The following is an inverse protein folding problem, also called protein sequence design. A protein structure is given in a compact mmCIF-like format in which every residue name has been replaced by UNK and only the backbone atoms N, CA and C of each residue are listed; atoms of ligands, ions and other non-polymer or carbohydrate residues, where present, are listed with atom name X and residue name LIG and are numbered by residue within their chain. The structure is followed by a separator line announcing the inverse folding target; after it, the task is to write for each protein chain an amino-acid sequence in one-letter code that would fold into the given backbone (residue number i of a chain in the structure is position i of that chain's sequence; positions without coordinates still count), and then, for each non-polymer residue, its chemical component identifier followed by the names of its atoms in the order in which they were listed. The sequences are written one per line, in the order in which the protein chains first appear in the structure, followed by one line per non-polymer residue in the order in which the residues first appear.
data_IF_445721727729
#
_entry.id   IF_445721727729
#
_cell.length_a   1.000
_cell.length_b   1.000
_cell.length_c   1.000
_cell.angle_alpha   90.00
_cell.angle_beta   90.00
_cell.angle_gamma   90.00
#
_symmetry.space_group_name_H-M   'P 1'
#
loop_
_entity.id
_entity.type
_entity.pdbx_description
1 polymer ?
#
# COMPACT_ATOMS: atom_id res chain seq x y z
N UNK A 1 68.33 -10.37 89.05
CA UNK A 1 67.76 -11.46 88.18
C UNK A 1 68.23 -10.49 86.77
N UNK A 2 69.11 -10.35 86.04
CA UNK A 2 68.76 -9.84 84.86
C UNK A 2 68.21 -10.51 83.69
N UNK A 3 67.33 -10.07 83.43
CA UNK A 3 66.48 -11.04 81.96
C UNK A 3 67.41 -10.51 81.18
N UNK A 4 68.87 -11.25 80.45
CA UNK A 4 69.29 -10.81 79.68
C UNK A 4 68.13 -10.40 78.18
N UNK A 5 68.77 -9.38 77.68
CA UNK A 5 68.17 -8.68 76.41
C UNK A 5 68.39 -9.64 75.27
N UNK A 6 67.73 -10.56 75.09
CA UNK A 6 67.83 -10.90 73.36
C UNK A 6 67.73 -10.21 72.54
N UNK A 7 69.24 -9.82 71.94
CA UNK A 7 69.39 -8.76 70.46
C UNK A 7 68.69 -9.91 69.82
N UNK A 8 67.63 -9.56 68.82
CA UNK A 8 67.09 -10.54 67.48
C UNK A 8 68.32 -9.55 66.11
N UNK A 9 68.62 -10.24 65.52
CA UNK A 9 69.28 -9.88 64.62
C UNK A 9 68.95 -9.88 63.33
N UNK A 10 68.87 -9.48 61.82
CA UNK A 10 68.44 -9.63 60.85
C UNK A 10 69.63 -9.09 59.78
N UNK A 11 69.95 -10.22 59.01
CA UNK A 11 70.54 -9.95 57.67
C UNK A 11 69.77 -9.52 56.94
N UNK A 12 70.21 -8.25 56.20
CA UNK A 12 69.54 -8.16 54.67
C UNK A 12 71.21 -8.09 54.05
N UNK A 13 70.84 -8.99 52.67
CA UNK A 13 72.10 -8.78 51.36
C UNK A 13 73.56 -8.65 52.09
N UNK A 14 74.04 -9.62 53.61
CA UNK A 14 74.97 -9.94 54.13
C UNK A 14 75.26 -9.00 55.14
N UNK A 15 74.40 -7.49 55.32
CA UNK A 15 74.79 -6.17 55.96
C UNK A 15 73.61 -7.42 57.41
N UNK A 16 74.22 -6.81 58.54
CA UNK A 16 73.64 -7.01 59.52
C UNK A 16 72.98 -6.10 60.46
N UNK A 17 71.80 -5.89 60.77
CA UNK A 17 70.57 -5.12 61.74
C UNK A 17 70.32 -6.01 63.13
N UNK A 18 70.69 -5.17 63.86
CA UNK A 18 70.59 -5.47 65.23
C UNK A 18 69.16 -4.66 66.49
N UNK A 19 68.38 -5.53 66.36
CA UNK A 19 66.82 -5.00 67.09
C UNK A 19 66.82 -5.22 68.50
N UNK A 20 66.42 -4.42 69.35
CA UNK A 20 66.15 -4.27 70.82
C UNK A 20 65.47 -6.20 71.48
N UNK A 21 64.45 -6.49 70.12
CA UNK A 21 63.38 -7.57 70.43
C UNK A 21 62.56 -7.94 69.41
N UNK A 22 61.86 -8.76 69.33
CA UNK A 22 61.10 -9.16 68.18
C UNK A 22 60.07 -8.08 67.42
N UNK A 23 59.35 -7.23 69.01
CA UNK A 23 58.31 -6.72 68.61
C UNK A 23 58.92 -5.58 67.45
N UNK A 24 60.30 -4.81 67.89
CA UNK A 24 61.20 -3.77 66.98
C UNK A 24 61.38 -4.19 65.58
N UNK A 25 61.87 -5.86 65.65
CA UNK A 25 61.96 -6.28 64.65
C UNK A 25 60.33 -6.42 63.53
N UNK A 26 59.48 -6.08 63.84
CA UNK A 26 57.98 -6.92 63.72
C UNK A 26 57.83 -5.25 63.03
N UNK A 27 57.91 -4.51 63.97
CA UNK A 27 57.67 -2.83 64.00
C UNK A 27 58.81 -2.75 62.52
N UNK A 28 59.69 -2.44 62.38
CA UNK A 28 60.75 -2.32 61.07
C UNK A 28 59.67 -2.83 59.85
N UNK A 29 59.58 -4.51 60.04
CA UNK A 29 58.87 -4.96 58.89
C UNK A 29 58.10 -4.85 58.19
N UNK A 30 56.90 -4.31 59.06
CA UNK A 30 55.73 -2.96 58.89
C UNK A 30 55.82 -1.94 58.50
N UNK A 31 57.01 -1.57 59.20
CA UNK A 31 57.41 -0.30 57.94
C UNK A 31 58.06 -0.49 56.51
N UNK A 32 58.35 -1.10 56.61
CA UNK A 32 59.08 -1.95 54.82
C UNK A 32 58.30 -1.86 53.86
N UNK A 33 57.16 -2.90 54.75
CA UNK A 33 55.72 -2.96 54.06
C UNK A 33 54.99 -1.96 53.71
N UNK A 34 54.41 -0.99 54.82
CA UNK A 34 53.74 0.51 53.81
C UNK A 34 54.44 1.15 53.51
N UNK A 35 56.08 1.21 53.38
CA UNK A 35 56.54 2.44 52.54
C UNK A 35 56.67 1.72 51.28
N UNK A 36 56.69 0.55 51.00
CA UNK A 36 56.54 -0.03 49.45
C UNK A 36 54.88 -0.28 48.71
N UNK A 37 54.06 -0.49 49.94
CA UNK A 37 52.60 -0.41 50.03
C UNK A 37 51.90 0.56 48.41
N UNK A 38 52.54 1.30 48.37
CA UNK A 38 51.96 2.92 47.14
C UNK A 38 52.25 1.57 45.53
N UNK A 39 53.20 0.73 45.44
CA UNK A 39 53.43 -0.18 44.36
C UNK A 39 51.89 -1.63 44.14
N UNK A 40 50.97 -1.87 45.19
CA UNK A 40 50.17 -2.38 45.14
C UNK A 40 49.23 -1.63 44.87
N UNK A 41 49.03 -0.14 45.36
CA UNK A 41 47.64 0.57 45.44
C UNK A 41 47.38 1.42 44.08
N UNK A 42 48.54 1.22 42.76
CA UNK A 42 48.62 1.42 41.91
C UNK A 42 47.22 1.02 40.64
N UNK A 43 46.55 2.07 40.62
CA UNK A 43 44.74 1.86 39.67
C UNK A 43 45.82 1.56 38.43
N UNK A 44 46.43 2.25 37.58
CA UNK A 44 46.37 1.97 36.56
C UNK A 44 47.54 0.93 35.48
N UNK A 45 48.24 0.34 36.78
CA UNK A 45 48.77 -1.45 36.10
C UNK A 45 48.94 -2.13 37.40
N UNK A 46 47.68 -2.18 38.13
CA UNK A 46 47.26 -3.11 38.88
C UNK A 46 47.74 -4.20 39.44
N UNK A 47 47.72 -5.12 37.71
CA UNK A 47 48.07 -6.55 37.61
C UNK A 47 49.59 -6.60 38.18
N UNK A 48 50.52 -5.71 36.86
CA UNK A 48 51.76 -5.32 37.14
C UNK A 48 52.42 -5.34 38.49
N UNK A 49 52.01 -3.87 38.78
CA UNK A 49 52.47 -3.72 40.18
C UNK A 49 52.38 -4.43 41.25
N UNK A 50 51.12 -4.90 41.28
CA UNK A 50 50.20 -6.08 42.22
C UNK A 50 52.00 -7.28 42.00
N UNK A 51 52.16 -7.95 41.28
CA UNK A 51 52.87 -8.81 41.01
C UNK A 51 54.43 -8.76 41.10
N UNK A 52 55.10 -7.05 40.63
CA UNK A 52 56.15 -6.64 41.56
C UNK A 52 56.28 -6.61 42.68
N UNK A 53 55.27 -5.82 43.77
CA UNK A 53 55.32 -6.36 44.93
C UNK A 53 55.03 -7.61 45.56
N UNK A 54 54.34 -8.44 44.92
CA UNK A 54 54.24 -9.51 45.43
C UNK A 54 55.76 -10.39 45.87
N UNK A 55 56.75 -9.84 43.92
CA UNK A 55 57.66 -10.75 44.61
C UNK A 55 59.16 -9.69 44.83
N UNK A 56 59.11 -8.49 45.13
CA UNK A 56 59.98 -7.60 45.81
C UNK A 56 60.07 -7.57 46.94
N UNK A 57 58.55 -7.76 47.71
CA UNK A 57 58.72 -7.24 48.99
C UNK A 57 57.92 -8.16 49.70
N UNK A 58 56.86 -9.06 49.27
CA UNK A 58 56.29 -9.82 50.00
C UNK A 58 56.43 -11.21 49.79
N UNK A 59 57.47 -11.63 49.49
CA UNK A 59 57.94 -13.09 48.63
C UNK A 59 59.09 -13.03 49.75
N UNK A 60 59.71 -11.59 50.20
CA UNK A 60 61.14 -11.67 51.14
C UNK A 60 60.12 -11.70 52.46
N UNK A 61 59.93 -10.51 52.94
CA UNK A 61 59.01 -10.05 54.47
C UNK A 61 58.25 -11.36 54.74
N UNK A 62 56.98 -12.05 54.00
CA UNK A 62 56.13 -12.74 54.74
C UNK A 62 56.47 -13.79 55.59
N UNK A 63 58.01 -14.42 54.82
CA UNK A 63 58.07 -16.01 55.59
C UNK A 63 58.84 -15.46 56.47
N UNK A 64 59.44 -14.19 57.25
CA UNK A 64 60.04 -13.70 58.30
C UNK A 64 58.65 -13.46 59.10
N UNK A 65 58.47 -12.47 58.63
CA UNK A 65 56.65 -11.94 59.50
C UNK A 65 55.64 -13.51 60.25
N UNK A 66 55.87 -14.21 59.16
CA UNK A 66 54.84 -16.10 59.61
C UNK A 66 55.84 -16.84 60.63
N UNK A 67 57.44 -16.38 60.50
CA UNK A 67 58.05 -17.30 61.30
C UNK A 67 58.68 -16.51 62.89
N UNK A 68 58.13 -14.89 63.13
CA UNK A 68 57.90 -14.43 64.19
C UNK A 68 56.28 -14.63 64.65
N UNK A 69 55.32 -14.60 63.86
CA UNK A 69 54.31 -14.87 64.63
C UNK A 69 54.13 -16.13 65.15
N UNK A 70 54.46 -17.18 64.49
CA UNK A 70 55.01 -18.70 65.05
C UNK A 70 55.57 -19.02 66.24
N UNK A 71 56.03 -17.64 66.81
CA UNK A 71 56.63 -17.88 68.61
C UNK A 71 57.79 -18.08 68.56
N UNK A 72 58.85 -17.35 67.52
CA UNK A 72 60.27 -17.82 67.38
C UNK A 72 60.34 -17.22 68.79
N UNK A 73 61.24 -17.75 69.79
CA UNK A 73 61.80 -17.41 71.25
C UNK A 73 62.28 -16.29 70.35
N UNK A 74 63.06 -15.04 71.89
CA UNK A 74 63.72 -14.06 71.79
C UNK A 74 65.25 -14.60 71.72
N UNK A 75 65.90 -13.69 70.42
CA UNK A 75 67.31 -14.48 69.88
C UNK A 75 67.37 -15.32 68.75
N UNK A 76 66.35 -15.43 68.19
CA UNK A 76 66.45 -15.92 66.75
C UNK A 76 67.22 -14.96 65.62
N UNK A 77 68.11 -15.75 65.07
CA UNK A 77 68.51 -15.04 64.05
C UNK A 77 67.97 -15.15 62.39
N UNK A 78 67.28 -13.84 62.28
CA UNK A 78 66.50 -13.95 60.85
C UNK A 78 67.72 -13.33 59.14
N UNK A 79 66.59 -14.14 58.46
CA UNK A 79 67.87 -13.61 57.34
C UNK A 79 66.83 -13.89 55.78
N UNK A 80 67.26 -12.02 55.11
CA UNK A 80 67.02 -11.99 53.96
C UNK A 80 68.02 -11.97 53.31
N UNK A 81 68.22 -13.53 52.57
CA UNK A 81 69.28 -13.84 51.59
C UNK A 81 68.75 -14.76 50.39
N UNK A 82 68.34 -13.93 49.50
CA UNK A 82 68.28 -14.33 48.38
C UNK A 82 69.19 -13.79 47.14
N UNK A 83 69.79 -14.98 46.84
CA UNK A 83 71.12 -14.52 46.00
C UNK A 83 70.31 -14.61 44.70
N UNK A 84 69.27 -14.46 44.62
CA UNK A 84 68.90 -13.76 43.32
C UNK A 84 68.34 -12.53 42.66
N UNK A 85 67.66 -12.09 44.05
CA UNK A 85 67.08 -11.34 43.81
C UNK A 85 66.99 -10.31 45.19
N UNK A 86 68.62 -9.31 45.18
CA UNK A 86 68.78 -8.63 46.31
C UNK A 86 67.31 -7.80 46.56
N UNK A 87 67.05 -7.95 48.22
CA UNK A 87 65.84 -6.83 48.70
C UNK A 87 66.24 -5.87 49.09
N UNK A 88 65.78 -4.26 48.59
CA UNK A 88 66.25 -3.04 48.55
C UNK A 88 65.15 -2.66 50.11
N UNK A 89 66.15 -2.08 50.74
CA UNK A 89 65.49 -1.36 52.06
C UNK A 89 65.01 0.11 51.43
N UNK A 90 64.23 0.15 52.17
CA UNK A 90 63.08 1.94 51.86
C UNK A 90 64.45 2.75 52.48
N UNK A 91 65.46 2.33 53.55
CA UNK A 91 66.14 3.49 53.88
C UNK A 91 67.55 3.42 53.00
N UNK A 92 67.90 2.52 51.71
CA UNK A 92 69.06 2.39 51.37
C UNK A 92 69.29 3.39 50.20
N UNK A 93 69.92 3.41 50.00
CA UNK A 93 70.53 4.96 48.47
C UNK A 93 69.49 4.65 47.67
N UNK A 94 69.13 3.34 46.86
CA UNK A 94 68.43 3.14 46.41
C UNK A 94 67.05 3.11 46.90
N UNK A 95 66.90 2.50 47.72
CA UNK A 95 65.40 3.35 48.26
C UNK A 95 65.03 4.34 48.17
N UNK A 96 65.65 5.31 48.96
CA UNK A 96 65.66 6.21 48.55
C UNK A 96 65.63 7.19 47.12
N UNK A 97 66.30 6.70 46.51
CA UNK A 97 66.73 7.59 45.03
C UNK A 97 65.27 6.91 44.19
N UNK A 98 64.46 5.47 44.33
CA UNK A 98 63.53 5.16 44.20
C UNK A 98 62.03 6.23 44.80
N UNK A 99 62.03 6.15 46.07
CA UNK A 99 61.12 6.92 46.54
C UNK A 99 61.40 8.56 46.05
N UNK A 100 62.38 8.67 46.21
CA UNK A 100 62.64 10.58 45.82
C UNK A 100 61.77 10.70 44.49
N UNK A 101 62.37 9.43 43.21
CA UNK A 101 61.93 9.78 41.89
C UNK A 101 60.54 9.45 41.67
N UNK A 102 59.66 8.74 42.56
CA UNK A 102 58.16 8.80 42.78
C UNK A 102 57.56 9.94 43.21
N UNK A 103 58.28 10.66 44.33
CA UNK A 103 57.71 11.87 44.88
C UNK A 103 57.68 12.94 43.67
N UNK A 104 58.80 13.01 43.13
CA UNK A 104 59.02 14.31 42.15
C UNK A 104 58.42 13.91 40.84
N UNK A 105 58.65 12.51 40.23
CA UNK A 105 58.24 12.32 38.46
C UNK A 105 56.81 11.47 38.84
N UNK A 106 56.41 10.98 39.57
CA UNK A 106 54.97 9.78 40.11
C UNK A 106 55.65 8.28 39.97
N UNK A 107 54.41 8.06 40.67
CA UNK A 107 54.73 6.44 40.60
C UNK A 107 55.02 5.24 39.39
N UNK A 108 55.12 6.14 38.13
CA UNK A 108 55.24 5.31 37.15
C UNK A 108 56.75 5.36 37.17
N UNK A 109 57.95 6.72 36.95
CA UNK A 109 59.07 6.62 37.24
C UNK A 109 59.23 5.89 38.66
N UNK A 110 58.94 6.08 39.08
CA UNK A 110 59.11 5.04 40.70
C UNK A 110 59.31 3.64 40.08
N UNK A 111 58.28 2.94 39.27
CA UNK A 111 58.02 1.64 39.38
C UNK A 111 59.22 1.28 38.17
N UNK A 112 59.86 2.47 37.21
CA UNK A 112 60.54 1.66 36.17
C UNK A 112 62.10 1.70 36.79
N UNK A 113 62.18 2.99 38.22
CA UNK A 113 63.66 2.27 38.96
C UNK A 113 63.65 1.11 39.41
N UNK A 114 62.58 1.10 40.34
CA UNK A 114 62.46 -0.48 40.58
C UNK A 114 62.84 -1.19 39.70
N UNK A 115 62.68 -1.53 38.26
CA UNK A 115 63.05 -2.35 37.39
C UNK A 115 64.01 -2.05 36.41
N UNK A 116 64.50 -1.14 37.48
CA UNK A 116 65.88 -1.04 36.13
C UNK A 116 67.28 -0.85 37.32
N UNK A 117 67.28 -0.85 38.53
CA UNK A 117 67.89 -0.91 39.90
C UNK A 117 68.48 -2.34 39.92
N UNK A 118 67.39 -2.99 40.10
CA UNK A 118 67.75 -4.72 39.97
C UNK A 118 68.09 -5.59 38.73
N UNK A 119 69.54 -5.76 38.22
CA UNK A 119 69.99 -6.36 37.35
C UNK A 119 68.84 -7.72 36.83
N UNK A 120 68.59 -8.44 37.93
CA UNK A 120 67.74 -10.07 37.63
C UNK A 120 66.93 -9.60 37.55
N UNK A 121 65.66 -8.05 37.48
CA UNK A 121 64.61 -8.12 37.32
C UNK A 121 64.30 -7.77 35.76
N UNK A 122 65.92 -7.74 35.01
CA UNK A 122 65.62 -7.98 33.50
C UNK A 122 65.59 -9.52 32.85
N UNK A 123 65.53 -10.28 33.59
CA UNK A 123 65.53 -11.48 33.62
C UNK A 123 63.44 -11.95 33.82
N UNK A 124 62.79 -10.74 34.79
CA UNK A 124 61.54 -10.82 34.85
C UNK A 124 60.85 -10.23 33.48
N UNK A 125 61.15 -9.20 33.43
CA UNK A 125 60.78 -8.82 31.92
C UNK A 125 60.84 -9.58 31.15
N UNK A 126 62.34 -10.23 30.83
CA UNK A 126 61.98 -11.45 29.76
C UNK A 126 60.83 -12.38 30.08
N UNK A 127 60.65 -12.89 31.35
CA UNK A 127 60.20 -14.07 31.63
C UNK A 127 58.30 -13.49 32.09
N UNK A 128 57.88 -12.60 32.23
CA UNK A 128 56.60 -11.80 32.46
C UNK A 128 55.85 -10.87 31.02
N UNK A 129 55.29 -11.22 30.47
CA UNK A 129 55.05 -11.00 29.25
C UNK A 129 54.00 -9.71 29.57
N UNK A 130 53.80 -9.76 30.71
CA UNK A 130 52.77 -8.47 31.18
C UNK A 130 53.68 -6.88 31.31
N UNK A 131 54.97 -7.30 32.35
CA UNK A 131 55.89 -6.51 32.36
C UNK A 131 56.78 -5.93 31.20
N UNK A 132 56.75 -6.98 30.45
CA UNK A 132 57.41 -6.68 28.73
C UNK A 132 56.85 -5.94 27.98
N UNK A 133 55.46 -6.04 28.05
CA UNK A 133 54.49 -5.30 27.17
C UNK A 133 54.40 -3.77 28.13
N UNK A 134 54.45 -3.55 28.95
CA UNK A 134 54.75 -2.10 29.85
C UNK A 134 56.02 -1.59 29.46
N UNK A 135 57.01 -2.52 29.47
CA UNK A 135 58.47 -1.71 29.26
C UNK A 135 58.93 -1.27 27.73
N UNK A 136 57.58 -1.87 26.92
CA UNK A 136 57.70 -1.66 25.46
C UNK A 136 56.46 -0.68 25.66
N UNK A 137 55.76 -0.20 26.02
CA UNK A 137 55.06 0.64 25.77
C UNK A 137 55.52 2.07 25.40
N UNK A 138 54.96 2.51 24.00
CA UNK A 138 55.65 3.82 23.44
C UNK A 138 54.75 5.27 24.40
N UNK A 139 54.06 4.48 25.30
CA UNK A 139 53.07 5.89 26.43
C UNK A 139 53.64 6.18 27.46
N UNK A 140 54.67 5.20 27.69
CA UNK A 140 56.02 5.78 29.06
C UNK A 140 57.13 5.96 28.27
N UNK A 141 57.84 6.44 27.00
CA UNK A 141 59.06 6.53 26.61
C UNK A 141 59.68 7.68 27.13
N UNK A 142 58.76 8.70 28.19
CA UNK A 142 59.68 9.75 28.67
C UNK A 142 59.94 9.19 30.11
N UNK A 143 58.88 8.64 31.32
CA UNK A 143 59.38 8.13 32.78
C UNK A 143 60.32 7.30 32.36
N UNK A 144 60.42 6.32 31.03
CA UNK A 144 61.28 5.41 30.98
C UNK A 144 62.93 5.53 31.09
N UNK A 145 62.82 6.52 30.03
CA UNK A 145 64.18 7.19 29.74
C UNK A 145 64.72 8.20 30.84
N UNK A 146 64.00 9.00 31.49
CA UNK A 146 64.06 9.25 33.03
C UNK A 146 64.71 8.69 34.10
N UNK A 147 64.26 7.69 34.17
CA UNK A 147 64.44 6.90 35.25
C UNK A 147 65.72 5.92 34.66
N UNK A 148 65.81 5.91 33.96
CA UNK A 148 67.08 5.19 33.22
C UNK A 148 68.21 5.92 32.90
N UNK A 149 67.99 7.07 32.70
CA UNK A 149 69.02 8.22 33.06
C UNK A 149 69.20 8.40 34.56
N UNK A 150 68.44 7.94 35.37
CA UNK A 150 68.31 8.19 36.83
C UNK A 150 69.65 7.74 36.99
N UNK A 151 69.60 6.06 36.50
CA UNK A 151 69.81 4.98 37.32
C UNK A 151 71.55 4.99 36.77
N UNK A 152 71.35 5.86 35.94
CA UNK A 152 72.85 5.67 35.22
C UNK A 152 73.43 7.08 35.17
N UNK A 153 73.47 7.91 35.98
CA UNK A 153 73.39 9.00 36.62
C UNK A 153 74.25 8.46 38.32
N UNK A 154 73.59 7.52 38.67
CA UNK A 154 73.95 7.13 40.05
C UNK A 154 74.82 5.69 40.38
N UNK A 155 74.62 4.73 39.05
CA UNK A 155 76.24 3.95 38.46
C UNK A 155 77.50 4.74 38.86
N UNK A 156 78.08 4.97 39.74
CA UNK A 156 79.43 5.14 39.89
C UNK A 156 80.25 5.03 38.89
N UNK A 157 80.52 5.77 37.72
CA UNK A 157 81.48 5.56 36.87
C UNK A 157 83.21 5.21 37.48
N UNK A 158 83.32 6.55 38.39
CA UNK A 158 84.52 6.14 38.93
C UNK A 158 85.35 4.37 39.21
N UNK A 159 84.27 3.59 39.35
CA UNK A 159 84.67 2.07 39.41
C UNK A 159 85.18 1.33 37.79
N UNK A 160 84.29 2.17 36.87
CA UNK A 160 84.70 1.76 35.33
C UNK A 160 86.07 2.03 34.88
N UNK A 161 86.27 3.04 35.13
CA UNK A 161 87.66 4.39 34.94
C UNK A 161 88.72 3.61 35.29
N UNK A 162 88.37 2.88 36.60
CA UNK A 162 89.88 2.50 37.08
C UNK A 162 90.71 1.20 36.18
N UNK A 163 90.33 0.29 35.62
CA UNK A 163 90.89 -0.90 34.95
C UNK A 163 91.12 -0.66 33.30
N UNK A 164 90.69 0.39 32.76
CA UNK A 164 91.00 0.31 31.62
C UNK A 164 92.33 1.49 31.20
N UNK A 165 93.56 1.06 31.38
CA UNK A 165 94.79 1.70 31.53
C UNK A 165 95.87 2.11 30.15
N UNK A 166 94.75 2.82 29.46
CA UNK A 166 95.98 3.44 28.25
C UNK A 166 95.98 2.53 27.10
N UNK A 167 96.41 1.56 26.88
CA UNK A 167 97.01 0.73 26.24
C UNK A 167 95.93 0.41 25.18
N UNK A 168 94.80 -0.23 25.96
CA UNK A 168 93.23 -1.16 24.96
C UNK A 168 92.93 0.24 23.79
N UNK A 169 92.75 1.70 24.74
CA UNK A 169 92.02 3.11 24.20
C UNK A 169 92.32 3.13 22.63
N UNK A 170 93.05 3.13 22.71
CA UNK A 170 94.12 3.62 21.16
C UNK A 170 92.94 2.16 19.95
N UNK A 171 93.55 0.86 20.67
CA UNK A 171 92.68 0.45 19.66
C UNK A 171 90.85 0.01 19.71
N UNK A 172 90.82 0.48 21.02
CA UNK A 172 89.55 0.89 21.12
C UNK A 172 88.93 1.87 20.11
N UNK A 173 89.57 3.03 20.07
CA UNK A 173 89.43 4.50 19.08
C UNK A 173 89.59 4.17 17.75
N UNK A 174 90.75 2.89 17.11
CA UNK A 174 90.88 2.76 16.28
C UNK A 174 89.62 1.84 15.54
N UNK A 175 89.16 0.46 16.02
CA UNK A 175 87.88 -0.49 15.84
C UNK A 175 86.75 0.32 16.12
N UNK A 176 86.68 1.62 16.69
CA UNK A 176 85.13 2.30 16.86
C UNK A 176 85.00 3.44 15.47
N UNK A 177 86.25 3.89 15.06
CA UNK A 177 87.13 5.03 13.97
C UNK A 177 86.36 3.82 12.93
N UNK A 178 87.19 2.77 12.61
CA UNK A 178 86.46 1.87 11.67
C UNK A 178 85.29 1.27 11.78
N UNK A 179 84.42 1.04 12.67
CA UNK A 179 82.85 0.84 12.94
C UNK A 179 82.18 1.75 12.22
N UNK A 180 82.13 3.49 12.87
CA UNK A 180 81.89 4.35 12.36
C UNK A 180 82.02 4.27 10.59
N UNK A 181 83.32 4.25 10.47
CA UNK A 181 83.21 4.54 8.74
C UNK A 181 82.55 3.62 8.27
N UNK A 182 82.64 2.00 8.22
CA UNK A 182 81.58 0.76 7.70
C UNK A 182 80.39 1.50 8.07
N UNK A 183 79.55 2.01 8.99
CA UNK A 183 78.10 2.44 9.55
C UNK A 183 77.81 3.38 8.70
N UNK A 184 78.53 4.46 8.68
CA UNK A 184 78.71 5.71 7.01
C UNK A 184 78.23 4.87 5.61
N UNK A 185 79.11 3.80 5.48
CA UNK A 185 79.07 3.42 3.97
C UNK A 185 77.99 2.58 3.85
N UNK A 186 77.12 2.06 5.52
CA UNK A 186 76.07 1.44 5.47
C UNK A 186 75.13 2.19 5.54
N UNK A 187 75.20 3.27 5.93
CA UNK A 187 74.23 3.85 5.67
C UNK A 187 73.92 5.18 4.40
N UNK A 188 74.94 5.20 3.54
CA UNK A 188 74.86 5.41 2.31
C UNK A 188 74.30 4.52 1.12
N UNK A 189 74.61 3.07 1.51
CA UNK A 189 74.04 2.01 0.76
C UNK A 189 72.42 1.69 1.17
N UNK A 190 71.91 2.51 1.97
CA UNK A 190 70.50 1.84 2.39
C UNK A 190 69.79 3.57 2.23
N UNK A 191 70.30 4.98 2.18
CA UNK A 191 70.34 6.17 1.26
C UNK A 191 69.81 5.63 -0.09
N UNK A 192 70.63 5.30 -0.73
CA UNK A 192 70.48 4.40 -1.79
C UNK A 192 69.24 3.72 -2.43
N UNK A 193 69.40 2.60 -1.85
CA UNK A 193 67.86 1.56 -1.60
C UNK A 193 66.76 2.54 -1.32
N UNK A 194 66.59 2.88 -0.70
CA UNK A 194 65.36 3.66 -0.22
C UNK A 194 64.98 4.89 -0.88
N UNK A 195 65.80 5.58 -1.69
CA UNK A 195 65.37 6.14 -2.93
C UNK A 195 65.25 5.11 -3.90
N UNK A 196 65.96 3.90 -4.58
CA UNK A 196 65.39 3.21 -6.18
C UNK A 196 63.97 2.84 -5.19
N UNK A 197 63.80 2.69 -4.30
CA UNK A 197 62.47 1.88 -3.61
C UNK A 197 61.49 2.91 -3.54
N UNK A 198 61.85 4.59 -3.16
CA UNK A 198 60.72 5.29 -3.25
C UNK A 198 60.59 5.93 -5.10
N UNK A 199 61.42 5.92 -6.09
CA UNK A 199 61.04 5.68 -7.50
C UNK A 199 60.65 4.48 -8.00
N UNK A 200 60.77 3.31 -7.20
CA UNK A 200 60.04 2.06 -7.61
C UNK A 200 58.35 2.28 -6.98
N UNK A 201 58.50 2.99 -5.89
CA UNK A 201 56.80 2.85 -5.57
C UNK A 201 56.19 3.90 -6.11
N UNK A 202 56.63 5.35 -6.63
CA UNK A 202 56.06 6.45 -7.13
C UNK A 202 55.34 5.87 -8.44
N UNK A 203 56.57 5.15 -9.68
CA UNK A 203 56.20 4.96 -10.94
C UNK A 203 54.88 3.59 -10.66
N UNK A 204 55.17 2.73 -9.69
CA UNK A 204 53.52 1.77 -9.24
C UNK A 204 52.54 2.88 -9.08
N UNK A 205 52.77 3.37 -8.51
CA UNK A 205 51.57 4.26 -8.15
C UNK A 205 50.94 5.22 -9.01
N UNK A 206 51.43 6.01 -9.96
CA UNK A 206 51.48 6.44 -11.49
C UNK A 206 50.37 5.47 -12.16
N UNK A 207 51.27 4.13 -12.19
CA UNK A 207 50.72 3.05 -13.04
C UNK A 207 48.99 2.42 -13.01
N UNK A 208 48.88 2.47 -11.27
CA UNK A 208 48.04 1.80 -10.58
C UNK A 208 46.72 3.24 -10.83
N UNK A 209 46.85 4.33 -10.70
CA UNK A 209 46.31 5.26 -10.77
C UNK A 209 45.82 5.74 -12.40
N UNK A 210 46.55 5.80 -13.17
CA UNK A 210 46.34 5.86 -14.44
C UNK A 210 45.23 4.54 -15.09
N UNK A 211 45.32 3.29 -14.75
CA UNK A 211 44.32 2.21 -14.75
C UNK A 211 43.23 2.28 -14.14
N UNK A 212 43.13 2.87 -12.49
CA UNK A 212 41.77 3.42 -12.05
C UNK A 212 41.29 4.48 -12.85
N UNK A 213 41.82 5.81 -13.49
CA UNK A 213 41.54 6.41 -14.10
C UNK A 213 40.55 6.18 -15.82
N UNK A 214 41.46 5.41 -16.15
CA UNK A 214 40.52 4.63 -17.15
C UNK A 214 39.54 3.35 -16.83
N UNK A 215 39.35 3.34 -16.21
CA UNK A 215 39.18 2.04 -15.75
C UNK A 215 37.02 3.05 -15.32
N UNK A 216 37.21 4.16 -14.14
CA UNK A 216 36.40 4.87 -13.88
C UNK A 216 35.88 5.83 -15.20
N UNK A 217 36.46 6.39 -15.92
CA UNK A 217 36.08 6.49 -17.60
C UNK A 217 35.19 5.67 -18.21
N UNK A 218 35.60 4.71 -18.56
CA UNK A 218 34.79 3.75 -19.33
C UNK A 218 33.82 3.13 -18.45
N UNK A 219 33.84 3.19 -17.01
CA UNK A 219 32.66 3.24 -16.33
C UNK A 219 31.39 3.91 -16.35
N UNK A 220 31.94 5.22 -16.26
CA UNK A 220 31.23 6.65 -16.60
C UNK A 220 30.35 6.60 -17.74
N UNK A 221 31.04 6.58 -18.61
CA UNK A 221 30.71 6.15 -20.60
C UNK A 221 29.52 5.40 -20.16
N UNK A 222 29.23 4.16 -20.09
CA UNK A 222 28.81 3.04 -19.75
C UNK A 222 27.49 3.41 -19.33
N UNK A 223 27.05 4.12 -17.91
CA UNK A 223 26.50 4.49 -16.80
C UNK A 223 25.83 5.69 -17.57
N UNK A 224 26.13 6.39 -18.44
CA UNK A 224 25.75 6.93 -19.28
C UNK A 224 24.67 6.83 -20.34
N UNK A 225 25.60 5.60 -21.24
CA UNK A 225 24.67 5.32 -21.95
C UNK A 225 23.45 4.80 -21.97
N UNK A 226 23.96 2.94 -20.70
CA UNK A 226 22.72 3.34 -20.41
C UNK A 226 21.75 4.08 -19.70
N UNK A 227 21.94 4.58 -18.89
CA UNK A 227 20.58 5.84 -18.60
C UNK A 227 20.06 6.31 -19.73
N UNK A 228 20.57 6.46 -20.68
CA UNK A 228 20.19 7.28 -21.66
C UNK A 228 19.07 5.70 -22.51
N UNK A 229 19.66 4.72 -22.65
CA UNK A 229 18.81 3.61 -23.32
C UNK A 229 17.81 3.38 -22.34
N UNK A 230 17.91 3.20 -21.18
CA UNK A 230 16.53 3.19 -19.55
C UNK A 230 15.67 4.03 -20.05
N UNK A 231 16.07 5.31 -20.03
CA UNK A 231 14.76 6.89 -20.32
C UNK A 231 14.35 6.33 -22.05
N UNK A 232 15.06 5.61 -22.57
CA UNK A 232 14.99 6.19 -23.89
C UNK A 232 13.26 4.89 -24.24
N UNK A 233 13.79 3.67 -23.54
CA UNK A 233 13.05 2.47 -23.18
C UNK A 233 11.61 2.71 -22.14
N UNK A 234 11.79 3.77 -21.31
CA UNK A 234 11.15 4.16 -20.51
C UNK A 234 9.84 5.21 -21.03
N UNK A 235 10.27 5.90 -21.64
CA UNK A 235 9.79 6.92 -22.70
C UNK A 235 8.86 6.02 -23.81
N UNK A 236 9.58 5.08 -23.90
CA UNK A 236 8.87 4.53 -25.41
C UNK A 236 7.79 3.59 -24.61
N UNK A 237 7.98 2.91 -23.90
CA UNK A 237 6.99 1.79 -22.58
C UNK A 237 5.74 3.16 -21.98
N UNK A 238 6.22 4.56 -21.77
CA UNK A 238 5.21 5.49 -21.24
C UNK A 238 4.19 5.67 -22.21
N UNK A 239 4.71 6.43 -23.60
CA UNK A 239 3.85 6.17 -25.10
C UNK A 239 3.02 5.01 -25.22
N UNK A 240 3.82 4.01 -25.23
CA UNK A 240 2.63 2.95 -25.74
C UNK A 240 1.79 2.39 -24.76
N UNK A 241 1.71 3.01 -23.36
CA UNK A 241 0.86 2.81 -22.06
C UNK A 241 0.11 3.74 -22.17
N UNK A 242 0.32 5.04 -23.03
CA UNK A 242 -1.03 6.00 -23.19
C UNK A 242 -1.58 5.82 -24.15
N UNK A 243 -1.30 5.28 -25.47
CA UNK A 243 -1.89 4.94 -26.43
C UNK A 243 -3.03 3.79 -26.33
N UNK A 244 -2.33 2.58 -25.48
CA UNK A 244 -3.04 1.61 -25.24
C UNK A 244 -4.35 2.04 -24.54
N UNK A 245 -4.02 2.93 -22.80
CA UNK A 245 -4.93 3.07 -22.40
C UNK A 245 -6.06 4.70 -23.16
N UNK A 246 -5.59 5.22 -24.08
CA UNK A 246 -6.41 5.75 -25.31
C UNK A 246 -7.48 4.92 -25.94
N UNK A 247 -6.45 4.34 -26.36
CA UNK A 247 -7.42 3.34 -27.50
C UNK A 247 -8.68 1.71 -26.71
N UNK A 248 -8.10 2.08 -24.77
CA UNK A 248 -8.95 0.94 -24.32
C UNK A 248 -10.49 1.88 -23.93
N UNK A 249 -9.97 3.35 -23.40
CA UNK A 249 -10.92 4.41 -23.21
C UNK A 249 -12.17 4.68 -24.04
N UNK A 250 -11.37 4.59 -25.67
CA UNK A 250 -12.33 4.66 -26.88
C UNK A 250 -12.85 3.71 -26.99
N UNK A 251 -12.23 2.41 -27.25
CA UNK A 251 -13.09 0.93 -27.48
C UNK A 251 -14.20 0.53 -25.92
N UNK A 252 -14.27 1.22 -25.16
CA UNK A 252 -15.32 1.27 -24.15
C UNK A 252 -15.96 2.40 -24.23
N UNK A 253 -16.17 3.56 -24.90
CA UNK A 253 -16.63 4.60 -25.11
C UNK A 253 -17.82 4.02 -25.99
N UNK A 254 -17.55 3.53 -27.29
CA UNK A 254 -17.81 2.56 -28.16
C UNK A 254 -18.73 1.62 -27.51
N UNK A 255 -18.36 0.27 -26.52
CA UNK A 255 -19.00 -0.24 -26.58
C UNK A 255 -20.63 0.53 -25.09
N UNK A 256 -20.40 1.14 -24.42
CA UNK A 256 -21.20 1.99 -23.63
C UNK A 256 -22.58 3.09 -25.04
N UNK A 257 -22.26 3.81 -25.70
CA UNK A 257 -22.74 4.10 -26.95
C UNK A 257 -24.01 2.87 -27.75
N UNK A 258 -23.71 2.01 -27.47
CA UNK A 258 -23.98 0.64 -29.02
C UNK A 258 -24.73 0.03 -27.38
N UNK A 259 -24.26 0.28 -26.09
CA UNK A 259 -25.86 -0.82 -25.24
C UNK A 259 -26.69 0.43 -25.17
N UNK A 260 -26.33 1.84 -24.92
CA UNK A 260 -27.21 3.09 -25.25
C UNK A 260 -28.63 3.00 -25.78
N UNK A 261 -27.82 2.43 -26.99
CA UNK A 261 -29.11 2.23 -28.86
C UNK A 261 -29.58 0.90 -28.44
N UNK A 262 -29.52 -0.57 -27.81
CA UNK A 262 -30.02 -1.14 -27.28
C UNK A 262 -30.91 -1.20 -25.96
N UNK A 263 -30.47 -0.22 -25.29
CA UNK A 263 -31.95 -0.12 -24.01
C UNK A 263 -32.67 1.26 -24.29
N UNK A 264 -32.34 1.88 -25.78
CA UNK A 264 -33.64 2.60 -26.43
C UNK A 264 -34.93 1.80 -27.56
N UNK A 265 -33.55 0.87 -28.11
CA UNK A 265 -34.64 0.15 -28.99
C UNK A 265 -35.40 -0.83 -28.10
N UNK A 266 -35.12 -1.60 -27.15
CA UNK A 266 -35.73 -2.38 -26.08
C UNK A 266 -36.62 -1.62 -25.35
N UNK A 267 -36.46 -0.89 -24.85
CA UNK A 267 -37.69 0.30 -24.11
C UNK A 267 -38.15 0.88 -25.49
N UNK A 268 -38.05 0.81 -26.62
CA UNK A 268 -39.39 0.73 -27.33
C UNK A 268 -40.42 -0.65 -28.17
N UNK A 269 -39.51 -1.45 -27.94
CA UNK A 269 -39.74 -2.42 -28.30
C UNK A 269 -41.16 -2.59 -27.29
N UNK A 270 -40.82 -3.07 -25.73
CA UNK A 270 -41.86 -3.01 -24.44
C UNK A 270 -43.32 -1.89 -24.59
N UNK A 271 -42.80 -0.43 -25.35
CA UNK A 271 -44.06 0.62 -25.26
C UNK A 271 -44.49 0.07 -26.57
N UNK A 272 -44.27 -0.32 -27.47
CA UNK A 272 -45.49 -1.05 -28.78
C UNK A 272 -46.06 -2.33 -28.22
N UNK A 273 -45.05 -3.02 -27.78
CA UNK A 273 -45.90 -4.18 -26.85
C UNK A 273 -46.64 -4.25 -26.03
N UNK A 274 -47.04 -2.99 -25.11
CA UNK A 274 -48.00 -3.02 -24.26
C UNK A 274 -48.84 -2.12 -24.78
N UNK A 275 -48.78 -0.88 -25.94
CA UNK A 275 -50.15 -0.27 -26.61
C UNK A 275 -50.52 -1.31 -27.80
N UNK A 276 -49.54 -2.38 -27.99
CA UNK A 276 -50.57 -3.43 -29.15
C UNK A 276 -51.80 -4.20 -28.24
N UNK A 277 -51.16 -4.64 -27.22
CA UNK A 277 -51.90 -5.78 -26.45
C UNK A 277 -53.27 -4.78 -25.74
N UNK A 278 -53.05 -3.37 -25.63
CA UNK A 278 -53.97 -2.42 -24.96
C UNK A 278 -55.22 -2.14 -26.06
N UNK A 279 -54.87 -2.12 -27.38
CA UNK A 279 -55.45 -1.94 -28.59
C UNK A 279 -56.23 -3.17 -29.22
N UNK A 280 -55.60 -4.33 -29.06
CA UNK A 280 -56.04 -5.45 -28.98
C UNK A 280 -57.76 -5.49 -27.68
N UNK A 281 -57.25 -5.22 -26.83
CA UNK A 281 -58.08 -5.47 -25.41
C UNK A 281 -59.26 -4.38 -26.02
N UNK A 282 -58.99 -3.29 -26.16
CA UNK A 282 -60.18 -2.12 -26.72
C UNK A 282 -60.78 -2.63 -27.81
N UNK A 283 -60.32 -3.29 -28.96
CA UNK A 283 -60.74 -3.90 -29.96
C UNK A 283 -61.78 -4.90 -29.52
N UNK A 284 -61.30 -6.14 -28.60
CA UNK A 284 -62.50 -7.03 -27.87
C UNK A 284 -63.36 -6.15 -27.34
N UNK A 285 -63.30 -5.15 -26.69
CA UNK A 285 -64.79 -4.75 -25.26
C UNK A 285 -65.45 -3.94 -26.82
N UNK A 286 -64.86 -3.23 -27.72
CA UNK A 286 -65.95 -2.51 -28.72
C UNK A 286 -66.84 -3.68 -29.13
N UNK A 287 -66.14 -5.32 -29.37
CA UNK A 287 -66.78 -5.57 -30.13
C UNK A 287 -67.97 -6.79 -28.74
N UNK A 288 -67.17 -6.71 -27.81
CA UNK A 288 -68.05 -6.96 -26.86
C UNK A 288 -69.13 -5.82 -26.45
N UNK A 289 -69.22 -4.51 -26.57
CA UNK A 289 -70.44 -4.03 -26.40
C UNK A 289 -71.23 -3.79 -27.40
N UNK A 290 -70.74 -3.90 -28.70
CA UNK A 290 -71.72 -3.72 -30.10
C UNK A 290 -72.45 -4.86 -29.55
N UNK A 291 -72.11 -6.24 -29.46
CA UNK A 291 -72.78 -7.49 -29.12
C UNK A 291 -73.73 -7.49 -27.81
N UNK A 292 -73.54 -7.13 -26.46
CA UNK A 292 -74.22 -7.10 -25.45
C UNK A 292 -75.13 -5.90 -25.56
N UNK A 293 -74.36 -4.31 -26.61
CA UNK A 293 -75.62 -3.52 -26.84
C UNK A 293 -76.83 -3.75 -27.24
N UNK A 294 -76.42 -4.48 -28.57
CA UNK A 294 -77.54 -4.95 -29.65
C UNK A 294 -78.16 -5.88 -29.19
N UNK A 295 -77.95 -7.07 -27.99
CA UNK A 295 -78.76 -7.67 -27.19
C UNK A 295 -79.45 -6.71 -26.18
N UNK A 296 -79.24 -5.66 -25.36
CA UNK A 296 -79.72 -4.81 -24.31
C UNK A 296 -80.91 -4.01 -25.04
N UNK A 297 -80.07 -3.69 -26.11
CA UNK A 297 -81.10 -2.17 -26.81
C UNK A 297 -82.57 -3.19 -27.78
N UNK A 298 -82.36 -4.84 -27.96
CA UNK A 298 -83.81 -5.67 -28.58
C UNK A 298 -84.14 -5.81 -27.41
N UNK A 299 -83.91 -6.30 -25.89
CA UNK A 299 -84.34 -6.64 -24.82
C UNK A 299 -84.62 -5.88 -24.47
N UNK A 300 -84.40 -4.47 -24.34
CA UNK A 300 -85.77 -3.53 -23.89
C UNK A 300 -86.50 -2.65 -24.58
N UNK A 301 -86.80 -3.42 -25.40
CA UNK A 301 -87.83 -3.02 -26.60
C UNK A 301 -87.52 -1.91 -27.32
N UNK A 302 -86.46 -1.41 -27.75
CA UNK A 302 -85.92 -0.85 -28.75
C UNK A 302 -86.19 0.93 -28.51
N UNK A 303 -86.52 1.84 -29.41
CA UNK A 303 -87.05 3.03 -29.22
C UNK A 303 -88.35 2.98 -28.97
N UNK A 304 -88.83 2.37 -29.05
CA UNK A 304 -90.44 2.02 -28.52
C UNK A 304 -90.58 1.79 -26.98
N UNK A 305 -89.29 1.07 -26.80
CA UNK A 305 -89.55 1.47 -24.96
C UNK A 305 -89.15 3.06 -24.38
N UNK A 306 -87.96 3.25 -25.03
CA UNK A 306 -87.40 4.46 -24.75
C UNK A 306 -88.44 5.90 -25.05
N UNK A 307 -89.63 5.96 -25.68
CA UNK A 307 -90.51 6.88 -25.92
C UNK A 307 -91.34 7.18 -24.69
N UNK A 308 -91.74 5.81 -23.84
CA UNK A 308 -92.72 5.63 -23.12
C UNK A 308 -92.00 6.42 -21.67
N UNK A 309 -90.64 6.00 -21.66
CA UNK A 309 -89.82 6.34 -20.29
C UNK A 309 -89.45 8.30 -20.51
N UNK A 310 -89.49 8.67 -21.96
CA UNK A 310 -89.49 9.94 -21.73
C UNK A 310 -90.87 10.87 -21.99
N UNK A 311 -92.23 10.24 -22.34
CA UNK A 311 -93.08 10.99 -22.05
C UNK A 311 -93.34 11.35 -20.13
N UNK A 312 -92.69 10.28 -19.58
CA UNK A 312 -93.04 10.45 -18.21
C UNK A 312 -92.14 11.51 -17.28
N UNK A 313 -91.50 12.34 -18.17
CA UNK A 313 -90.99 13.69 -17.84
C UNK A 313 -91.57 14.76 -18.14
N UNK A 314 -92.82 15.34 -18.67
CA UNK A 314 -93.45 15.89 -18.60
C UNK A 314 -93.98 16.62 -17.64
N UNK A 315 -93.22 18.40 -17.17
CA UNK A 315 -93.86 18.37 -15.69
C UNK A 315 -95.59 19.08 -15.95
N UNK A 316 -95.87 19.17 -14.76
CA UNK A 316 -97.43 19.42 -15.10
C UNK A 316 -97.71 21.18 -14.96
N UNK A 317 -97.58 21.89 -15.93
CA UNK A 317 -98.16 23.39 -15.74
C UNK A 317 -99.59 23.96 -15.89
N UNK A 318 -100.43 23.73 -14.99
CA UNK A 318 -101.57 23.84 -14.96
C UNK A 318 -101.82 25.75 -15.54
N UNK A 319 -102.85 25.78 -16.04
CA UNK A 319 -103.75 26.65 -15.69
C UNK A 319 -104.90 27.18 -17.18
N UNK A 320 -106.49 27.07 -17.07
CA UNK A 320 -107.39 27.48 -17.65
C UNK A 320 -107.84 28.99 -17.48
N UNK A 321 -107.99 29.65 -18.44
CA UNK A 321 -109.78 29.65 -18.19
C UNK A 321 -110.25 29.70 -19.34
N UNK A 322 -111.80 29.49 -19.36
CA UNK A 322 -112.86 29.31 -20.58
C UNK A 322 -113.65 31.02 -20.44
N UNK A 323 -114.19 30.90 -21.77
CA UNK A 323 -115.65 31.69 -21.30
C UNK A 323 -116.65 31.14 -22.67
N UNK A 324 -117.84 31.23 -22.59
CA UNK A 324 -119.04 31.68 -22.74
C UNK A 324 -119.06 31.45 -25.27
N UNK A 325 -119.84 30.53 -25.38
CA UNK A 325 -121.42 29.80 -25.62
C UNK A 325 -121.86 31.24 -26.36
N UNK A 326 -122.85 30.79 -27.42
CA UNK A 326 -123.69 31.24 -27.88
C UNK A 326 -124.69 30.48 -28.68
N UNK A 327 -126.12 30.11 -29.11
CA UNK A 327 -126.65 28.87 -29.66
C UNK A 327 -127.44 30.14 -30.33
N UNK A 328 -128.47 28.93 -31.19
CA UNK A 328 -129.73 29.01 -32.48
C UNK A 328 -129.47 28.70 -33.65
N UNK A 329 -130.28 28.51 -34.48
CA UNK A 329 -131.26 28.02 -34.29
C UNK A 329 -131.72 26.56 -35.22
N UNK A 330 -133.05 26.25 -35.06
CA UNK A 330 -133.85 24.70 -35.41
C UNK A 330 -135.09 25.12 -36.59
N UNK A 331 -134.91 24.18 -37.27
CA UNK A 331 -136.77 23.18 -37.06
C UNK A 331 -136.82 22.55 -39.00
N UNK A 332 -137.90 21.71 -38.65
CA UNK A 332 -138.54 20.91 -40.21
C UNK A 332 -138.02 19.66 -40.31
N UNK A 333 -139.02 18.67 -39.66
CA UNK A 333 -139.96 18.10 -39.75
C UNK A 333 -140.24 16.61 -39.68
N UNK A 334 -141.07 16.15 -38.55
CA UNK A 334 -141.91 14.60 -38.55
C UNK A 334 -142.73 14.61 -39.51
N UNK A 335 -143.43 13.70 -40.54
CA UNK A 335 -143.65 12.52 -40.33
C UNK A 335 -144.27 11.68 -41.38
N UNK A 336 -144.57 10.22 -41.66
CA UNK A 336 -144.31 8.72 -40.21
C UNK A 336 -145.25 7.84 -41.23
N UNK A 337 -145.35 6.89 -40.45
CA UNK A 337 -145.55 5.36 -41.37
C UNK A 337 -145.79 4.47 -42.37
N UNK A 338 -144.93 3.15 -42.62
CA UNK A 338 -144.79 1.87 -41.95
C UNK A 338 -144.29 0.74 -42.13
N UNK A 339 -144.20 -0.06 -41.74
CA UNK A 339 -143.44 -1.14 -41.52
C UNK A 339 -143.55 -2.30 -42.91
N UNK A 340 -142.67 -2.89 -43.49
CA UNK A 340 -142.58 -4.42 -42.96
C UNK A 340 -141.48 -5.08 -43.49
N UNK A 341 -141.04 -6.24 -42.53
CA UNK A 341 -140.36 -7.39 -42.72
C UNK A 341 -138.77 -7.24 -42.91
N UNK A 342 -138.08 -8.01 -42.15
CA UNK A 342 -136.60 -8.50 -42.19
C UNK A 342 -136.21 -9.44 -43.75
N UNK A 343 -134.91 -9.90 -43.94
CA UNK A 343 -134.04 -10.83 -43.80
C UNK A 343 -132.40 -10.52 -43.93
N UNK A 344 -132.00 -11.38 -43.46
CA UNK A 344 -130.11 -10.95 -43.36
C UNK A 344 -129.52 -10.80 -44.14
N UNK A 345 -128.00 -10.25 -44.38
CA UNK A 345 -127.06 -10.86 -44.56
C UNK A 345 -125.70 -10.38 -44.27
N UNK A 346 -124.61 -11.28 -43.40
CA UNK A 346 -123.57 -11.05 -43.24
C UNK A 346 -122.44 -10.16 -44.11
N UNK A 347 -121.80 -9.16 -43.79
CA UNK A 347 -120.11 -9.20 -43.90
C UNK A 347 -119.25 -7.76 -43.74
N UNK A 348 -118.16 -8.21 -43.01
CA UNK A 348 -117.38 -7.50 -42.54
C UNK A 348 -116.97 -5.71 -43.59
N UNK A 349 -116.50 -4.68 -42.59
CA UNK A 349 -116.10 -3.78 -43.18
C UNK A 349 -115.21 -3.37 -42.17
N UNK A 350 -113.79 -4.15 -41.90
CA UNK A 350 -112.33 -3.29 -42.13
C UNK A 350 -112.12 -2.41 -41.19
N UNK A 351 -111.13 -2.51 -40.19
CA UNK A 351 -110.44 -1.66 -39.65
C UNK A 351 -109.64 -1.32 -40.62
N UNK A 352 -109.66 0.25 -40.75
CA UNK A 352 -109.02 1.36 -41.33
C UNK A 352 -108.53 2.36 -40.47
N UNK A 353 -107.24 2.35 -39.32
CA UNK A 353 -106.92 2.85 -38.97
C UNK A 353 -105.55 2.64 -38.15
N UNK A 354 -104.48 1.84 -38.52
CA UNK A 354 -103.73 1.34 -37.54
C UNK A 354 -102.47 1.11 -38.31
N UNK A 355 -101.55 1.84 -39.17
CA UNK A 355 -100.40 1.62 -40.22
C UNK A 355 -99.43 2.42 -40.39
N UNK A 356 -99.57 3.49 -40.15
CA UNK A 356 -98.54 4.39 -40.57
C UNK A 356 -97.09 4.89 -39.31
N UNK A 357 -98.09 4.84 -37.54
CA UNK A 357 -96.85 4.61 -36.94
C UNK A 357 -96.13 4.04 -35.99
N UNK A 358 -96.82 2.62 -36.22
CA UNK A 358 -95.81 1.21 -35.91
C UNK A 358 -95.12 1.10 -36.81
N UNK A 359 -95.12 1.54 -38.28
CA UNK A 359 -93.73 1.19 -39.38
C UNK A 359 -92.88 2.69 -39.63
N UNK A 360 -93.43 3.62 -38.84
CA UNK A 360 -92.38 4.88 -38.40
C UNK A 360 -91.39 4.42 -37.40
N UNK A 361 -91.96 3.58 -36.47
CA UNK A 361 -91.13 2.95 -34.76
C UNK A 361 -90.06 2.07 -35.25
N UNK A 362 -90.75 1.11 -36.31
CA UNK A 362 -89.79 0.45 -36.35
C UNK A 362 -88.60 0.75 -37.89
N UNK A 363 -89.10 1.02 -38.36
CA UNK A 363 -87.96 2.36 -39.15
C UNK A 363 -87.01 2.89 -38.47
N UNK A 364 -87.42 4.09 -37.62
CA UNK A 364 -86.74 4.40 -36.08
C UNK A 364 -85.90 3.66 -35.74
N UNK A 365 -86.42 2.27 -35.34
CA UNK A 365 -85.48 1.17 -34.38
C UNK A 365 -84.41 0.10 -35.29
N UNK A 366 -84.36 0.94 -36.44
CA UNK A 366 -83.81 -0.64 -37.41
C UNK A 366 -82.71 0.79 -38.10
N UNK A 367 -83.17 2.41 -37.99
CA UNK A 367 -81.81 3.32 -38.38
C UNK A 367 -80.97 3.53 -37.37
N UNK A 368 -81.60 3.37 -35.70
CA UNK A 368 -80.76 3.71 -35.08
C UNK A 368 -79.92 2.13 -34.37
N UNK A 369 -80.05 0.81 -34.59
CA UNK A 369 -79.46 0.25 -34.55
C UNK A 369 -78.32 -0.37 -35.57
N UNK A 370 -78.65 0.79 -36.84
CA UNK A 370 -77.57 0.50 -38.27
C UNK A 370 -76.83 1.86 -37.76
N UNK A 371 -76.96 2.91 -37.03
CA UNK A 371 -76.23 3.85 -36.85
C UNK A 371 -75.08 3.56 -35.67
N UNK A 372 -75.64 2.71 -34.52
CA UNK A 372 -74.98 1.69 -34.24
C UNK A 372 -73.95 1.42 -34.43
N UNK A 373 -74.44 0.47 -35.04
CA UNK A 373 -73.03 -0.67 -35.92
C UNK A 373 -72.36 0.25 -36.44
N UNK A 374 -72.96 0.96 -36.95
CA UNK A 374 -71.76 1.80 -37.89
C UNK A 374 -70.40 2.13 -37.02
N UNK A 375 -71.39 3.23 -36.13
CA UNK A 375 -70.19 3.95 -35.58
C UNK A 375 -69.00 2.72 -34.88
N UNK A 376 -70.09 1.93 -34.04
CA UNK A 376 -68.70 0.79 -33.33
C UNK A 376 -68.12 0.29 -34.24
N UNK A 377 -68.49 -0.23 -35.52
CA UNK A 377 -67.63 -0.33 -36.92
C UNK A 377 -66.29 0.28 -37.10
N UNK A 378 -66.59 2.24 -37.14
CA UNK A 378 -65.35 2.58 -36.90
C UNK A 378 -64.84 2.63 -36.01
N UNK A 379 -65.02 2.07 -34.78
CA UNK A 379 -63.84 1.93 -33.70
C UNK A 379 -63.69 1.03 -34.07
N UNK A 380 -63.92 -0.04 -34.04
CA UNK A 380 -63.25 -1.44 -34.31
C UNK A 380 -62.19 -1.53 -35.70
N UNK A 381 -62.49 -0.74 -36.42
CA UNK A 381 -61.73 -0.34 -37.77
C UNK A 381 -60.36 0.18 -36.89
N UNK A 382 -60.80 1.73 -36.23
CA UNK A 382 -59.58 2.26 -35.73
C UNK A 382 -58.60 1.57 -34.89
N UNK A 383 -59.08 0.97 -34.04
CA UNK A 383 -58.46 -0.23 -33.19
C UNK A 383 -57.53 -1.48 -33.55
N UNK A 384 -58.31 -1.55 -34.71
CA UNK A 384 -57.43 -2.83 -35.23
C UNK A 384 -56.27 -2.32 -36.31
N UNK A 385 -56.73 -0.76 -36.55
CA UNK A 385 -55.09 -0.29 -37.31
C UNK A 385 -53.99 0.01 -36.20
N UNK A 386 -54.69 0.82 -35.17
CA UNK A 386 -53.84 0.83 -34.37
C UNK A 386 -52.75 -0.49 -33.61
N UNK A 387 -53.97 -1.03 -33.24
CA UNK A 387 -53.21 -2.45 -33.14
C UNK A 387 -52.43 -3.27 -34.08
N UNK A 388 -52.69 -3.08 -35.98
CA UNK A 388 -51.30 -3.78 -36.88
C UNK A 388 -50.18 -2.16 -36.72
N UNK A 389 -50.45 -1.21 -36.67
CA UNK A 389 -49.56 -0.13 -36.36
C UNK A 389 -48.05 -0.77 -35.14
N UNK A 390 -49.02 -0.68 -34.09
CA UNK A 390 -48.04 -0.96 -32.98
C UNK A 390 -47.62 -2.27 -33.19
N UNK A 391 -48.01 -3.22 -33.71
CA UNK A 391 -47.68 -4.84 -33.59
C UNK A 391 -46.27 -4.28 -34.74
N UNK A 392 -46.32 -4.04 -36.09
CA UNK A 392 -45.37 -3.57 -36.67
C UNK A 392 -44.02 -3.15 -36.47
N UNK A 393 -44.77 -1.82 -35.58
CA UNK A 393 -43.64 -1.24 -34.58
C UNK A 393 -42.90 -1.95 -33.61
N UNK A 394 -43.39 -2.77 -33.34
CA UNK A 394 -42.93 -3.90 -31.76
C UNK A 394 -41.76 -4.97 -32.79
N UNK A 395 -42.47 -5.00 -33.71
CA UNK A 395 -41.82 -6.18 -34.57
C UNK A 395 -40.73 -5.44 -35.18
N UNK A 396 -40.39 -4.04 -35.73
CA UNK A 396 -39.06 -3.45 -36.38
C UNK A 396 -38.31 -3.37 -34.82
N UNK A 397 -38.76 -2.93 -33.50
CA UNK A 397 -38.28 -2.66 -32.78
C UNK A 397 -37.02 -3.89 -32.41
N UNK A 398 -37.69 -5.14 -32.49
CA UNK A 398 -37.64 -7.00 -31.96
C UNK A 398 -36.08 -6.78 -33.10
N UNK A 399 -36.32 -6.45 -34.24
CA UNK A 399 -35.33 -6.71 -35.37
C UNK A 399 -34.08 -5.70 -35.26
N UNK A 400 -34.25 -4.74 -35.00
CA UNK A 400 -33.49 -4.03 -34.44
C UNK A 400 -32.65 -4.12 -33.53
N UNK A 401 -32.87 -4.23 -32.29
CA UNK A 401 -32.60 -5.08 -30.66
C UNK A 401 -31.85 -5.92 -31.45
N UNK A 402 -32.01 -7.52 -32.66
CA UNK A 402 -31.36 -8.44 -32.81
C UNK A 402 -30.19 -8.29 -33.33
N UNK A 403 -30.53 -6.94 -34.63
CA UNK A 403 -29.91 -7.01 -35.07
C UNK A 403 -28.33 -5.97 -34.29
N UNK A 404 -28.66 -4.74 -33.62
CA UNK A 404 -27.99 -4.57 -32.51
C UNK A 404 -27.14 -5.44 -31.80
N UNK A 405 -27.57 -6.58 -30.97
CA UNK A 405 -27.00 -7.51 -30.33
C UNK A 405 -26.19 -8.27 -30.91
N UNK A 406 -26.38 -8.61 -32.83
CA UNK A 406 -25.39 -9.29 -33.43
C UNK A 406 -24.30 -8.55 -33.64
N UNK A 407 -24.74 -7.25 -34.19
CA UNK A 407 -23.46 -6.98 -34.39
C UNK A 407 -22.42 -6.61 -33.18
N UNK A 408 -23.09 -6.19 -31.97
CA UNK A 408 -22.29 -6.45 -30.74
C UNK A 408 -21.33 -7.72 -30.43
N UNK A 409 -22.13 -8.70 -30.61
CA UNK A 409 -21.75 -9.58 -30.78
C UNK A 409 -19.77 -9.97 -31.55
N UNK A 410 -20.51 -10.00 -32.74
CA UNK A 410 -19.53 -9.78 -34.03
C UNK A 410 -18.70 -8.81 -34.08
N UNK A 411 -18.74 -7.60 -33.14
CA UNK A 411 -17.55 -6.73 -32.70
C UNK A 411 -16.62 -7.43 -31.82
N UNK A 412 -17.53 -7.74 -30.52
CA UNK A 412 -16.84 -8.45 -29.60
C UNK A 412 -15.50 -9.56 -29.74
N UNK A 413 -16.63 -10.25 -31.06
CA UNK A 413 -15.55 -11.25 -31.49
C UNK A 413 -14.54 -11.42 -32.86
N UNK A 414 -14.11 -9.49 -32.78
CA UNK A 414 -13.12 -9.47 -33.63
C UNK A 414 -13.41 -9.71 -34.64
N UNK A 415 -14.88 -9.91 -35.33
CA UNK A 415 -14.70 -10.52 -36.82
C UNK A 415 -14.80 -9.19 -37.82
N UNK A 416 -15.21 -7.68 -37.50
CA UNK A 416 -15.51 -7.09 -38.05
C UNK A 416 -14.16 -5.96 -38.15
N UNK A 417 -12.88 -6.46 -39.03
CA UNK A 417 -11.88 -5.66 -39.00
C UNK A 417 -11.78 -4.50 -40.07
N UNK A 418 -12.73 -4.53 -40.68
CA UNK A 418 -13.24 -3.44 -42.12
C UNK A 418 -14.11 -2.92 -41.46
N UNK A 419 -14.05 -1.05 -41.75
CA UNK A 419 -14.73 -0.25 -41.55
C UNK A 419 -15.89 -0.22 -42.96
N UNK A 420 -15.90 -1.11 -44.03
CA UNK A 420 -16.93 -1.22 -44.80
C UNK A 420 -17.81 -1.93 -44.64
N UNK A 421 -17.29 -3.11 -43.87
CA UNK A 421 -18.31 -4.34 -43.45
C UNK A 421 -19.09 -3.59 -42.09
N UNK A 422 -18.84 -2.58 -40.91
CA UNK A 422 -19.06 -1.55 -40.23
C UNK A 422 -20.47 -0.76 -41.07
N UNK A 423 -19.95 -0.17 -42.03
CA UNK A 423 -21.06 0.48 -42.65
C UNK A 423 -21.79 -0.16 -43.26
N UNK A 424 -21.98 -1.61 -43.92
CA UNK A 424 -23.07 -2.20 -44.62
C UNK A 424 -24.17 -2.64 -43.52
N UNK A 425 -23.73 -3.01 -42.56
CA UNK A 425 -24.09 -3.20 -41.44
C UNK A 425 -25.14 -2.17 -40.28
N UNK A 426 -24.36 -0.83 -40.79
CA UNK A 426 -25.25 0.01 -39.73
C UNK A 426 -26.12 0.80 -40.82
N UNK A 427 -25.75 0.84 -42.12
CA UNK A 427 -26.60 0.53 -43.58
C UNK A 427 -28.47 0.09 -43.23
N UNK A 428 -27.89 -1.89 -42.30
CA UNK A 428 -28.83 -2.50 -42.88
C UNK A 428 -29.69 -2.00 -41.42
N UNK A 429 -29.06 -1.26 -40.07
CA UNK A 429 -29.37 -1.30 -38.84
C UNK A 429 -30.67 -0.02 -38.86
N UNK A 430 -30.15 1.03 -39.98
CA UNK A 430 -30.29 2.25 -39.89
C UNK A 430 -31.63 2.81 -41.31
N UNK A 431 -32.07 1.45 -41.59
CA UNK A 431 -32.99 1.32 -42.90
C UNK A 431 -34.02 1.58 -42.56
N UNK A 432 -34.61 2.70 -43.36
CA UNK A 432 -36.10 3.19 -42.97
C UNK A 432 -37.23 1.95 -43.35
N UNK A 433 -37.71 1.57 -42.18
CA UNK A 433 -38.82 0.81 -42.12
C UNK A 433 -39.85 0.73 -42.74
N UNK A 434 -40.16 0.10 -44.45
CA UNK A 434 -41.29 0.89 -45.20
C UNK A 434 -42.75 0.44 -43.90
N UNK A 435 -43.65 1.32 -44.47
CA UNK A 435 -44.88 1.26 -43.50
C UNK A 435 -45.40 0.27 -44.11
N UNK A 436 -45.59 -1.04 -43.69
CA UNK A 436 -46.63 -1.86 -44.55
C UNK A 436 -47.84 -1.90 -44.77
N UNK A 437 -48.48 -1.29 -46.14
CA UNK A 437 -49.38 -0.96 -46.42
C UNK A 437 -50.45 -2.40 -45.98
N UNK A 438 -51.07 -2.00 -44.80
CA UNK A 438 -52.12 -3.22 -44.83
C UNK A 438 -53.27 -2.66 -45.58
N UNK A 439 -53.41 -3.47 -46.87
CA UNK A 439 -54.59 -3.74 -47.51
C UNK A 439 -55.37 -3.32 -47.20
N UNK A 440 -56.49 -2.04 -46.47
CA UNK A 440 -57.53 -1.99 -45.90
C UNK A 440 -59.32 -2.41 -46.41
N UNK A 441 -59.51 -3.49 -45.58
CA UNK A 441 -60.35 -4.40 -46.21
C UNK A 441 -61.59 -3.06 -46.63
N UNK A 442 -62.40 -2.74 -47.88
CA UNK A 442 -63.91 -2.08 -47.66
C UNK A 442 -64.77 -2.35 -47.03
N UNK A 443 -65.08 -1.69 -45.85
CA UNK A 443 -66.11 -1.92 -45.12
C UNK A 443 -67.32 -1.26 -45.79
N UNK A 444 -68.12 -2.27 -46.23
CA UNK A 444 -69.54 -1.15 -46.60
C UNK A 444 -70.33 -1.50 -45.89
N UNK A 445 -70.82 0.12 -45.89
CA UNK A 445 -71.82 0.19 -44.49
C UNK A 445 -73.06 -0.59 -44.40
N UNK A 446 -73.33 -0.63 -43.37
CA UNK A 446 -74.95 -0.93 -43.39
C UNK A 446 -76.09 -0.73 -44.08
N UNK A 447 -75.25 1.08 -44.38
CA UNK A 447 -76.48 1.80 -45.34
C UNK A 447 -76.01 1.78 -46.83
N UNK A 448 -74.93 1.47 -47.32
CA UNK A 448 -74.73 1.10 -48.37
C UNK A 448 -75.38 -0.75 -48.76
N UNK A 449 -75.40 -1.44 -48.02
CA UNK A 449 -76.29 -2.88 -47.92
C UNK A 449 -77.59 -2.72 -47.80
N UNK A 450 -77.78 -1.44 -47.61
CA UNK A 450 -79.38 -1.27 -47.12
C UNK A 450 -79.73 -0.42 -48.54
N UNK A 451 -79.45 0.68 -49.40
CA UNK A 451 -79.37 1.66 -50.28
C UNK A 451 -79.48 0.53 -51.33
N UNK A 452 -78.23 -0.35 -51.55
CA UNK A 452 -78.05 -1.68 -52.78
C UNK A 452 -79.35 -2.21 -52.63
N UNK A 453 -79.81 -3.01 -51.86
CA UNK A 453 -81.41 -3.82 -51.80
C UNK A 453 -82.32 -2.96 -52.10
N UNK A 454 -82.07 -1.85 -51.57
CA UNK A 454 -83.13 -0.97 -52.16
C UNK A 454 -83.37 -0.74 -53.97
N UNK A 455 -81.91 -0.18 -53.99
CA UNK A 455 -81.94 0.01 -55.56
C UNK A 455 -81.85 -1.42 -56.27
N UNK A 456 -81.52 -2.29 -56.02
CA UNK A 456 -82.24 -3.74 -56.47
C UNK A 456 -83.49 -4.50 -56.59
N UNK A 457 -84.54 -3.33 -56.04
CA UNK A 457 -85.68 -3.66 -55.86
C UNK A 457 -86.76 -2.92 -57.31
N UNK A 458 -85.96 -2.07 -58.12
CA UNK A 458 -86.29 -1.13 -59.17
C UNK A 458 -85.54 -2.25 -60.28
N UNK A 459 -86.22 -3.04 -60.74
CA UNK A 459 -85.65 -3.63 -62.08
C UNK A 459 -86.81 -4.44 -62.55
#
# INVERSE_FOLDING_TARGET
MESGNSKTVLTINDEEMHFSGVDSLKSYLQEELDSWKWLRDMKVFGAISNDLYNKFVLHHISPLMNKIEGGADGGAEFAIKDLRFPYIKSDSEDGQLITRGRHEQGNVVGLFLVIYLCPEYQELIRKSPAIKSFVEDGQYSYEQAFALKLVMADIDFGSLSCDARVGANDELVERFSQRVKESYSALDEFEEDVKLRLAYIESTYEKRFSQIDHNLKRRIERYKSFSSDVKADTGKKLSDAQQDLKSAKDAYHDQVDLDASVQYWSHRLTTHTRAKYLWLFAVICFMGITFFGLISYYGYGAVSGLSKSLHSVSLPLTTEPQIASVSESAKSGAEVVDATKPVNVSENKMLLGRTTSELSLAMADLVGAALALTLFGVLIRIGLRQFNSHSHCALDASERVTFVKTYLALLGEGKLKSDEDRRVILESLFRTSQPGVATEIPFSSPIELILKTIGDKRV
#
